data_IF_768500522410
#
_entry.id   IF_768500522410
#
_cell.length_a   1.000
_cell.length_b   1.000
_cell.length_c   1.000
_cell.angle_alpha   90.00
_cell.angle_beta   90.00
_cell.angle_gamma   90.00
#
_symmetry.space_group_name_H-M   'P 1'
#
loop_
_entity.id
_entity.type
_entity.pdbx_description
1 polymer ?
#
# COMPACT_ATOMS: atom_id res chain seq x y z
N UNK A 1 10.97 15.71 14.46
CA UNK A 1 11.65 15.29 12.87
C UNK A 1 11.32 13.69 12.85
N UNK A 2 11.12 12.95 13.97
CA UNK A 2 11.06 11.03 13.82
C UNK A 2 9.71 10.72 13.65
N UNK A 3 8.48 11.37 13.75
CA UNK A 3 7.12 11.39 13.27
C UNK A 3 6.94 11.13 12.06
N UNK A 4 7.78 11.82 11.00
CA UNK A 4 7.51 12.29 9.40
C UNK A 4 8.43 11.04 8.60
N UNK A 5 9.53 10.62 9.62
CA UNK A 5 10.38 9.35 9.06
C UNK A 5 9.38 7.70 9.18
N UNK A 6 8.84 7.90 10.05
CA UNK A 6 7.94 6.69 10.70
C UNK A 6 6.79 6.29 9.63
N UNK A 7 6.54 7.61 9.50
CA UNK A 7 4.48 7.42 8.89
C UNK A 7 5.74 7.08 6.90
N UNK A 8 6.58 7.24 6.46
CA UNK A 8 7.35 7.28 5.72
C UNK A 8 7.34 6.00 5.09
N UNK A 9 7.85 5.17 6.47
CA UNK A 9 8.30 3.95 6.48
C UNK A 9 6.84 3.07 6.25
N UNK A 10 6.01 3.74 6.81
CA UNK A 10 4.75 2.79 7.11
C UNK A 10 4.26 2.38 5.64
N UNK A 11 4.10 3.86 4.63
CA UNK A 11 3.67 4.24 3.65
C UNK A 11 4.57 3.04 2.74
N UNK A 12 5.87 2.96 2.76
CA UNK A 12 6.77 2.19 1.80
C UNK A 12 6.60 0.63 2.06
N UNK A 13 6.68 0.32 3.31
CA UNK A 13 6.26 -1.47 3.78
C UNK A 13 4.19 -1.74 3.10
N UNK A 14 4.06 -0.39 3.17
CA UNK A 14 2.34 -0.71 2.61
C UNK A 14 2.57 -0.75 0.89
N UNK A 15 3.16 -0.08 0.16
CA UNK A 15 3.51 -0.47 -1.27
C UNK A 15 4.09 -1.84 -1.44
N UNK A 16 4.72 -2.37 -0.78
CA UNK A 16 5.38 -3.82 -0.49
C UNK A 16 4.76 -4.56 -0.73
N UNK A 17 3.63 -4.28 0.19
CA UNK A 17 2.59 -5.28 1.21
C UNK A 17 1.36 -5.70 -0.43
N UNK A 18 1.32 -4.32 -0.78
CA UNK A 18 0.46 -4.22 -1.74
C UNK A 18 0.78 -4.69 -2.50
N UNK A 19 2.26 -4.48 -3.50
CA UNK A 19 2.53 -5.64 -4.47
C UNK A 19 2.58 -7.09 -4.53
N UNK A 20 2.59 -7.47 -2.98
CA UNK A 20 2.86 -8.81 -3.31
C UNK A 20 1.45 -9.23 -3.51
N UNK A 21 0.31 -8.77 -2.55
CA UNK A 21 -0.93 -8.92 -3.02
C UNK A 21 -1.35 -8.75 -4.51
N UNK A 22 -0.98 -8.09 -5.38
CA UNK A 22 -1.34 -7.81 -6.63
C UNK A 22 -0.29 -9.36 -7.48
N UNK A 23 0.82 -9.53 -6.95
CA UNK A 23 1.57 -11.08 -7.43
C UNK A 23 2.05 -12.22 -6.79
N UNK A 24 0.38 -12.24 -5.47
CA UNK A 24 0.04 -13.44 -5.48
C UNK A 24 -1.13 -14.62 -6.37
N UNK A 25 -1.00 -15.83 -6.64
CA UNK A 25 0.28 -16.79 -5.77
C UNK A 25 1.37 -16.28 -6.65
N UNK A 26 1.70 -16.19 -7.88
CA UNK A 26 2.75 -15.89 -8.55
C UNK A 26 1.94 -15.04 -10.02
N UNK A 27 3.50 -14.18 -9.33
CA UNK A 27 3.07 -12.64 -11.20
C UNK A 27 4.64 -11.71 -10.65
N UNK A 28 4.34 -11.07 -11.46
CA UNK A 28 5.27 -9.89 -11.89
C UNK A 28 5.02 -8.53 -12.12
N UNK A 29 3.57 -8.53 -11.86
CA UNK A 29 3.55 -7.00 -11.52
C UNK A 29 4.13 -5.81 -10.90
N UNK A 30 4.05 -4.52 -11.25
CA UNK A 30 4.78 -3.22 -10.57
C UNK A 30 6.15 -3.47 -10.31
N UNK A 31 6.77 -3.91 -11.31
CA UNK A 31 8.45 -4.19 -11.29
C UNK A 31 9.27 -3.21 -10.72
N UNK A 32 9.06 -1.88 -10.99
CA UNK A 32 9.52 -0.53 -10.69
C UNK A 32 9.79 -0.78 -9.24
N UNK A 33 8.65 -1.66 -8.56
CA UNK A 33 8.40 -1.15 -6.94
C UNK A 33 9.06 -2.07 -5.92
N UNK A 34 9.58 -1.33 -5.28
CA UNK A 34 11.16 -2.48 -4.35
C UNK A 34 12.14 -3.14 -5.41
N UNK A 35 13.32 -2.00 -5.38
CA UNK A 35 14.43 -2.63 -5.99
C UNK A 35 15.68 -1.92 -5.31
N UNK A 36 16.84 -1.44 -5.95
CA UNK A 36 17.61 -0.58 -5.74
C UNK A 36 17.47 0.75 -5.37
N UNK A 37 15.81 1.32 -5.69
CA UNK A 37 15.38 2.72 -5.57
C UNK A 37 14.77 2.36 -4.33
N UNK A 38 15.55 3.54 -3.36
CA UNK A 38 14.78 3.60 -1.68
C UNK A 38 13.82 4.50 -2.26
N UNK A 39 13.86 5.65 -2.79
CA UNK A 39 13.22 6.50 -2.86
C UNK A 39 11.78 6.40 -3.74
N UNK A 40 10.46 5.95 -2.77
CA UNK A 40 9.20 5.18 -3.60
C UNK A 40 8.20 6.04 -4.59
N UNK A 41 8.54 7.34 -4.22
CA UNK A 41 8.10 8.68 -5.03
C UNK A 41 8.87 8.56 -6.55
N UNK A 42 9.75 8.04 -6.78
CA UNK A 42 9.79 7.80 -8.31
C UNK A 42 9.55 6.25 -8.68
N UNK A 43 8.90 5.47 -8.08
CA UNK A 43 8.19 4.07 -8.31
C UNK A 43 7.44 4.32 -9.76
N UNK A 44 7.11 4.01 -10.48
CA UNK A 44 6.23 4.21 -11.68
C UNK A 44 4.45 4.01 -11.37
N UNK A 45 3.66 4.90 -11.60
CA UNK A 45 2.31 4.74 -10.40
C UNK A 45 1.94 5.66 -9.59
N UNK A 46 2.71 5.76 -9.07
CA UNK A 46 3.14 6.90 -7.61
C UNK A 46 3.46 7.93 -7.94
N UNK A 47 2.63 9.14 -7.19
CA UNK A 47 2.70 10.38 -6.87
C UNK A 47 2.59 10.68 -5.59
N UNK A 48 3.58 11.49 -5.65
CA UNK A 48 4.19 11.94 -4.06
C UNK A 48 3.60 13.80 -4.36
N UNK A 49 3.16 14.17 -2.74
CA UNK A 49 3.20 15.53 -3.02
C UNK A 49 4.56 15.86 -3.14
N UNK A 50 5.12 17.18 -2.93
CA UNK A 50 6.27 17.64 -3.41
C UNK A 50 7.12 18.17 -2.30
N UNK A 51 6.43 18.72 -1.20
CA UNK A 51 6.46 18.84 0.39
C UNK A 51 6.69 18.33 1.54
N UNK A 52 5.60 17.12 1.40
CA UNK A 52 4.94 16.47 1.79
C UNK A 52 6.13 15.02 2.21
N UNK A 53 6.15 14.46 0.93
CA UNK A 53 7.09 13.44 0.01
C UNK A 53 6.31 12.28 0.46
N UNK A 54 4.85 12.36 0.58
CA UNK A 54 3.55 11.23 1.30
C UNK A 54 3.15 11.18 -0.24
N UNK A 55 2.07 9.79 -0.37
CA UNK A 55 1.66 9.51 -1.56
C UNK A 55 0.32 9.78 -1.64
N UNK A 56 0.20 10.29 -2.47
CA UNK A 56 -1.34 11.16 -3.30
C UNK A 56 -2.12 10.91 -3.65
N UNK A 57 -1.12 9.53 -4.75
CA UNK A 57 -1.18 9.08 -5.86
C UNK A 57 -1.16 7.78 -6.17
N UNK A 58 -2.18 6.41 -6.60
CA UNK A 58 -2.05 5.29 -7.03
C UNK A 58 -2.75 5.09 -8.09
N UNK A 59 -2.22 5.13 -9.20
CA UNK A 59 -2.46 4.23 -10.91
C UNK A 59 -2.30 3.10 -11.10
N UNK A 60 -3.34 2.00 -10.17
CA UNK A 60 -3.34 0.87 -10.15
C UNK A 60 -3.85 0.05 -11.67
N UNK A 61 -4.35 1.10 -13.00
CA UNK A 61 -5.25 0.36 -13.52
C UNK A 61 -4.32 -0.57 -14.29
N UNK A 62 -5.44 -1.63 -14.73
CA UNK A 62 -4.99 -2.69 -15.68
C UNK A 62 -3.45 -3.53 -15.45
N UNK A 63 -3.39 -3.33 -14.30
CA UNK A 63 -2.11 -3.83 -13.43
C UNK A 63 -1.99 -5.44 -13.17
N UNK A 64 -3.33 -6.06 -12.78
CA UNK A 64 -3.95 -7.43 -12.85
C UNK A 64 -5.08 -7.43 -12.66
N UNK A 65 -5.44 -8.88 -13.11
CA UNK A 65 -6.74 -9.50 -12.53
C UNK A 65 -6.12 -9.88 -10.97
N UNK A 66 -6.71 -9.74 -9.99
CA UNK A 66 -6.50 -9.88 -8.83
C UNK A 66 -7.85 -10.01 -8.31
N UNK A 67 -8.49 -11.73 -8.20
CA UNK A 67 -9.94 -12.08 -7.46
C UNK A 67 -10.03 -10.93 -6.38
N UNK A 68 -8.89 -11.11 -5.52
CA UNK A 68 -9.42 -10.42 -4.25
C UNK A 68 -8.34 -9.28 -3.73
N UNK A 69 -8.94 -7.91 -3.38
CA UNK A 69 -8.29 -6.55 -2.94
C UNK A 69 -8.63 -6.49 -1.81
N UNK A 70 -8.12 -6.31 -0.96
CA UNK A 70 -8.76 -5.84 0.63
C UNK A 70 -8.20 -4.54 0.78
N UNK A 71 -9.46 -3.42 1.19
CA UNK A 71 -9.71 -2.23 1.57
C UNK A 71 -8.23 -1.97 2.53
N UNK A 72 -7.74 -2.85 3.42
CA UNK A 72 -7.13 -2.56 4.34
C UNK A 72 -5.62 -1.99 3.71
N UNK A 73 -5.60 -2.84 2.89
CA UNK A 73 -4.21 -2.75 2.33
C UNK A 73 -3.72 -0.64 1.50
N UNK A 74 -4.87 -0.29 1.82
CA UNK A 74 -4.26 1.65 1.69
C UNK A 74 -4.38 2.18 2.85
N UNK A 75 -4.59 1.39 3.71
CA UNK A 75 -4.53 2.55 5.20
C UNK A 75 -3.20 3.05 5.95
N UNK A 76 -2.34 2.80 4.92
CA UNK A 76 -0.80 3.25 5.72
C UNK A 76 -0.67 4.77 5.15
N UNK A 77 -1.67 5.12 3.48
CA UNK A 77 -2.15 5.88 2.55
C UNK A 77 -2.72 6.60 3.21
N UNK A 78 -2.66 7.84 4.24
CA UNK A 78 -3.32 8.85 4.98
C UNK A 78 -3.53 9.95 4.28
N UNK A 79 -2.50 10.53 2.93
CA UNK A 79 -2.45 11.66 2.47
C UNK A 79 -3.25 11.08 0.49
N UNK A 80 -3.29 9.68 0.55
CA UNK A 80 -4.04 9.08 -0.81
C UNK A 80 -5.10 10.06 -0.92
N UNK A 81 -5.75 10.76 -2.14
CA UNK A 81 -6.22 11.45 -2.80
C UNK A 81 -6.75 11.04 -4.04
N UNK A 82 -6.16 10.21 -5.12
CA UNK A 82 -6.33 9.55 -6.48
C UNK A 82 -5.90 7.82 -6.02
N UNK A 83 -6.61 7.04 -6.06
CA UNK A 83 -6.66 5.88 -6.68
C UNK A 83 -7.27 5.20 -7.84
N UNK A 84 -6.36 5.17 -8.33
CA UNK A 84 -7.23 4.28 -10.15
C UNK A 84 -6.97 2.48 -10.18
N UNK A 85 -8.22 1.76 -10.30
CA UNK A 85 -8.01 0.51 -9.98
C UNK A 85 -8.94 0.11 -11.41
N UNK A 86 -9.32 1.11 -12.52
CA UNK A 86 -9.92 0.95 -12.98
C UNK A 86 -9.13 -0.30 -14.35
N UNK A 87 -10.30 -1.46 -15.04
CA UNK A 87 -9.44 -2.57 -15.49
C UNK A 87 -9.07 -3.84 -15.08
N UNK A 88 -8.78 -3.53 -13.40
CA UNK A 88 -8.62 -4.58 -12.56
C UNK A 88 -10.13 -5.36 -12.41
N UNK A 89 -10.12 -6.57 -12.81
CA UNK A 89 -11.53 -7.25 -12.71
C UNK A 89 -11.68 -7.83 -11.01
N UNK A 90 -12.05 -6.84 -9.91
CA UNK A 90 -11.95 -7.50 -8.54
C UNK A 90 -13.61 -7.68 -8.33
N UNK A 91 -13.51 -8.81 -7.69
CA UNK A 91 -14.89 -9.73 -7.49
C UNK A 91 -15.70 -9.65 -6.30
N UNK A 92 -14.85 -9.18 -5.50
CA UNK A 92 -15.02 -8.41 -4.14
C UNK A 92 -14.28 -7.73 -3.61
N UNK A 93 -14.84 -6.44 -3.12
CA UNK A 93 -13.91 -5.58 -2.08
C UNK A 93 -14.34 -5.35 -0.48
N UNK A 94 -13.47 -6.24 0.29
CA UNK A 94 -13.44 -6.78 1.49
C UNK A 94 -13.28 -5.60 2.18
N UNK A 95 -14.06 -4.98 3.21
CA UNK A 95 -13.28 -4.33 4.40
C UNK A 95 -13.17 -4.73 5.67
N UNK A 96 -11.83 -5.53 5.31
CA UNK A 96 -11.62 -6.42 6.98
C UNK A 96 -10.93 -5.28 7.97
N UNK A 97 -11.71 -4.96 8.91
CA UNK A 97 -11.23 -4.18 9.87
C UNK A 97 -10.63 -4.97 11.20
N UNK A 98 -9.38 -5.19 10.57
CA UNK A 98 -8.46 -5.89 11.59
C UNK A 98 -7.41 -4.37 12.85
N UNK A 99 -6.81 -5.09 13.62
CA UNK A 99 -6.37 -3.76 14.92
C UNK A 99 -5.18 -3.58 13.98
N UNK A 100 -4.92 -2.24 13.67
CA UNK A 100 -3.36 -1.73 13.57
C UNK A 100 -2.20 -2.57 14.38
N UNK A 101 -1.15 -3.01 13.67
CA UNK A 101 -0.15 -3.85 14.28
C UNK A 101 0.52 -2.55 15.16
N UNK A 102 0.53 -2.60 16.36
CA UNK A 102 0.70 -1.40 17.28
C UNK A 102 -0.14 -1.47 18.87
N UNK A 103 -1.23 -2.08 19.11
CA UNK A 103 -1.65 -2.57 20.17
C UNK A 103 -1.42 -3.96 21.07
N UNK A 104 -0.14 -3.92 21.99
CA UNK A 104 -0.18 -4.80 22.77
C UNK A 104 -0.72 -5.09 23.61
N UNK A 105 -2.09 -6.22 23.75
CA UNK A 105 -2.64 -6.73 24.51
C UNK A 105 -1.84 -7.27 25.97
N UNK A 106 -1.16 -7.06 26.76
CA UNK A 106 -0.96 -7.46 27.80
C UNK A 106 -2.37 -8.05 28.16
N UNK A 107 -2.00 -9.69 28.29
CA UNK A 107 -3.07 -10.42 28.87
C UNK A 107 -2.57 -10.39 30.21
N UNK A 108 -3.18 -9.87 31.09
CA UNK A 108 -2.78 -10.64 32.32
C UNK A 108 -4.35 -11.62 32.67
N UNK A 109 -3.42 -12.81 32.70
CA UNK A 109 -4.35 -13.49 33.34
C UNK A 109 -4.32 -13.72 35.22
N UNK A 110 -5.01 -13.69 35.56
CA UNK A 110 -6.01 -13.86 37.13
C UNK A 110 -5.10 -15.28 36.76
#
# INVERSE_FOLDING_TARGET
AHRSLACLEEERIGLLTLKDAFNYPTGSSLPSWGAEETDRCRWERITCDSMTKRVIQLSLNDTRQVEFLNASLFLPFQELQNLSLAGNFMTDFSLSLFPAPGNTIKSNSM
#
